data_IF_791059642677
#
_entry.id   IF_791059642677
#
_cell.length_a   1.000
_cell.length_b   1.000
_cell.length_c   1.000
_cell.angle_alpha   90.00
_cell.angle_beta   90.00
_cell.angle_gamma   90.00
#
_symmetry.space_group_name_H-M   'P 1'
#
loop_
_entity.id
_entity.type
_entity.pdbx_description
1 polymer ?
#
# COMPACT_ATOMS: atom_id res chain seq x y z
N UNK A 1 12.68 19.29 17.75
CA UNK A 1 11.69 19.14 17.17
C UNK A 1 10.63 18.43 18.17
N UNK A 2 9.90 19.00 19.10
CA UNK A 2 9.06 17.71 19.68
C UNK A 2 8.03 17.40 18.85
N UNK A 3 8.01 16.40 18.40
CA UNK A 3 6.96 15.71 17.58
C UNK A 3 5.24 15.80 18.22
N UNK A 4 4.95 16.74 17.00
CA UNK A 4 3.21 16.30 17.16
C UNK A 4 2.41 15.44 17.54
N UNK A 5 3.16 14.43 17.32
CA UNK A 5 2.84 12.91 17.74
C UNK A 5 3.02 11.89 19.03
N UNK A 6 2.67 11.57 19.48
CA UNK A 6 2.73 10.91 20.46
C UNK A 6 2.90 8.97 20.28
N UNK A 7 4.11 8.70 19.79
CA UNK A 7 4.61 7.28 19.45
C UNK A 7 4.19 6.05 20.65
N UNK A 8 4.33 6.80 22.03
CA UNK A 8 4.26 6.03 22.87
C UNK A 8 3.32 5.22 23.41
N UNK A 9 2.37 5.71 23.11
CA UNK A 9 0.64 5.79 23.41
C UNK A 9 -0.08 4.96 22.23
N UNK A 10 0.40 5.47 20.63
CA UNK A 10 0.00 4.87 19.58
C UNK A 10 -0.49 3.50 20.13
N UNK A 11 -1.69 3.43 19.79
CA UNK A 11 -2.36 2.02 19.27
C UNK A 11 -2.23 1.28 18.51
N UNK A 12 -1.90 -0.03 19.10
CA UNK A 12 -1.30 -0.80 18.54
C UNK A 12 -2.36 -2.01 18.26
N UNK A 13 -3.08 -2.23 16.62
CA UNK A 13 -3.91 -2.99 16.41
C UNK A 13 -3.38 -4.20 15.68
N UNK A 14 -4.48 -5.48 15.59
CA UNK A 14 -4.58 -6.47 15.13
C UNK A 14 -5.87 -7.09 14.16
N UNK A 15 -5.63 -6.85 12.81
CA UNK A 15 -7.10 -7.59 12.04
C UNK A 15 -6.73 -8.88 11.47
N UNK A 16 -7.65 -9.49 11.80
CA UNK A 16 -7.79 -10.95 11.66
C UNK A 16 -7.78 -11.28 10.03
N UNK A 17 -6.47 -12.05 9.49
CA UNK A 17 -6.48 -12.36 8.13
C UNK A 17 -6.95 -13.88 7.88
N UNK A 18 -6.72 -14.79 6.58
CA UNK A 18 -6.86 -15.71 6.25
C UNK A 18 -5.19 -16.26 6.88
N UNK A 19 -4.13 -15.45 6.14
CA UNK A 19 -2.76 -15.91 6.67
C UNK A 19 -2.33 -15.52 7.77
N UNK A 20 -2.96 -14.66 8.83
CA UNK A 20 -2.67 -14.68 10.35
C UNK A 20 -3.26 -12.79 10.63
N UNK A 21 -3.11 -12.66 11.80
CA UNK A 21 -3.44 -11.22 11.62
C UNK A 21 -2.37 -10.59 11.47
N UNK A 22 -2.84 -9.08 10.73
CA UNK A 22 -1.76 -8.13 10.20
C UNK A 22 -1.90 -6.97 11.62
N UNK A 23 -0.91 -6.78 11.53
CA UNK A 23 -0.48 -5.94 13.05
C UNK A 23 0.28 -4.76 12.73
N UNK A 24 -0.44 -3.50 13.06
CA UNK A 24 0.07 -2.25 12.75
C UNK A 24 -0.41 -1.46 14.10
N UNK A 25 0.16 0.03 13.77
CA UNK A 25 0.21 1.40 14.93
C UNK A 25 -0.70 2.26 14.11
N UNK A 26 -1.96 2.82 14.63
CA UNK A 26 -2.36 3.78 14.69
C UNK A 26 -1.97 5.19 14.41
N UNK A 27 -1.49 6.12 14.03
CA UNK A 27 -0.40 7.16 14.15
C UNK A 27 -1.41 8.47 14.21
N UNK A 28 -1.90 9.14 15.17
CA UNK A 28 -2.83 9.85 15.31
C UNK A 28 -1.73 11.20 15.63
N UNK A 29 -2.59 12.31 14.72
CA UNK A 29 -1.79 13.78 14.65
C UNK A 29 -2.59 14.73 14.30
N UNK A 30 -2.10 16.08 14.45
CA UNK A 30 -3.52 17.15 14.70
C UNK A 30 -4.23 17.64 13.25
N UNK A 31 -3.96 16.30 12.06
CA UNK A 31 -4.49 16.61 10.84
C UNK A 31 -5.46 15.68 10.89
N UNK A 32 -5.27 14.65 11.76
CA UNK A 32 -5.80 13.59 11.74
C UNK A 32 -5.20 11.75 11.73
N UNK A 33 -5.49 11.32 11.29
CA UNK A 33 -5.17 9.66 11.48
C UNK A 33 -3.94 9.20 10.37
N UNK A 34 -3.26 8.46 10.27
CA UNK A 34 -2.55 7.32 9.74
C UNK A 34 -2.18 6.12 10.31
N UNK A 35 -1.90 5.23 9.43
CA UNK A 35 -1.73 3.70 9.48
C UNK A 35 -0.12 3.60 9.31
N UNK A 36 0.75 2.84 10.60
CA UNK A 36 1.85 2.35 10.30
C UNK A 36 1.66 0.79 10.37
N UNK A 37 1.89 0.20 9.39
CA UNK A 37 1.77 -1.39 8.90
C UNK A 37 2.32 -1.96 7.72
N UNK A 38 4.06 -1.81 8.34
CA UNK A 38 4.52 -2.22 7.29
C UNK A 38 5.23 -4.27 7.24
N UNK A 39 5.87 -4.75 6.08
CA UNK A 39 5.81 -5.72 6.06
C UNK A 39 6.84 -6.44 7.21
N UNK A 40 6.26 -7.76 7.74
CA UNK A 40 7.08 -8.31 9.12
C UNK A 40 8.22 -8.50 9.62
N UNK A 41 8.95 -8.45 8.28
CA UNK A 41 10.76 -8.54 7.49
C UNK A 41 10.86 -7.39 7.20
N UNK A 42 10.62 -6.17 7.21
CA UNK A 42 10.92 -5.40 6.78
C UNK A 42 12.75 -4.47 7.45
N UNK A 43 13.66 -4.36 6.86
CA UNK A 43 14.13 -3.31 7.86
C UNK A 43 14.08 -1.58 8.33
N UNK A 44 14.94 -1.26 9.12
CA UNK A 44 14.36 -0.35 9.72
C UNK A 44 14.41 0.57 8.48
N UNK A 45 14.76 1.09 7.62
CA UNK A 45 14.65 2.07 6.45
C UNK A 45 13.49 2.34 5.37
N UNK A 46 13.45 0.37 5.34
CA UNK A 46 11.74 0.26 5.02
C UNK A 46 10.97 0.94 6.06
N UNK A 47 10.56 0.54 7.27
CA UNK A 47 10.27 0.90 8.10
C UNK A 47 9.66 2.43 8.36
N UNK A 48 10.87 3.34 8.37
CA UNK A 48 10.87 4.45 8.19
C UNK A 48 10.00 5.01 7.39
N UNK A 49 10.03 4.67 6.11
CA UNK A 49 9.28 4.89 4.79
C UNK A 49 7.92 4.53 5.28
N UNK A 50 7.62 3.73 5.49
CA UNK A 50 5.94 3.24 6.42
C UNK A 50 5.41 4.56 7.36
N UNK A 51 6.85 4.82 8.18
CA UNK A 51 6.50 5.45 8.94
C UNK A 51 6.04 7.41 8.51
N UNK A 52 6.32 7.46 7.04
CA UNK A 52 7.04 8.98 6.93
C UNK A 52 5.37 9.05 5.96
N UNK A 53 4.82 8.02 5.56
CA UNK A 53 3.60 7.64 4.96
C UNK A 53 2.65 7.47 6.00
N UNK A 54 2.36 6.68 6.94
CA UNK A 54 1.43 7.34 8.19
C UNK A 54 1.42 8.38 8.70
N UNK A 55 3.01 9.66 9.03
CA UNK A 55 2.61 10.79 9.31
C UNK A 55 1.90 11.65 8.21
N UNK A 56 1.99 11.44 7.06
CA UNK A 56 1.43 12.30 6.46
C UNK A 56 0.21 12.78 6.32
N UNK A 57 -0.79 11.89 6.64
CA UNK A 57 -2.11 12.29 6.62
C UNK A 57 -2.26 12.78 7.42
N UNK A 58 -1.56 12.57 9.11
CA UNK A 58 -1.69 12.78 10.35
C UNK A 58 -1.55 14.33 10.71
N UNK A 59 -0.63 14.62 9.85
CA UNK A 59 0.12 16.14 9.99
C UNK A 59 0.42 17.25 8.88
N UNK A 60 -0.06 16.81 8.11
CA UNK A 60 -0.08 17.59 6.59
C UNK A 60 -1.25 17.39 5.84
N UNK A 61 -1.73 16.55 5.69
CA UNK A 61 -2.94 15.96 4.79
C UNK A 61 -2.03 15.66 3.34
N UNK A 62 -3.22 15.03 2.64
CA UNK A 62 -2.44 14.74 1.26
C UNK A 62 -2.64 15.72 -0.03
N UNK A 63 -1.90 15.72 -1.09
CA UNK A 63 -2.35 16.67 -1.85
C UNK A 63 -3.82 16.64 -2.89
N UNK A 64 -4.17 17.77 -3.55
CA UNK A 64 -5.24 17.62 -4.16
C UNK A 64 -5.42 16.42 -5.01
N UNK A 65 -6.88 15.82 -4.67
CA UNK A 65 -7.39 15.19 -5.44
C UNK A 65 -7.82 15.48 -6.87
N UNK A 66 -7.31 15.03 -8.19
CA UNK A 66 -8.24 15.16 -9.57
C UNK A 66 -9.40 14.48 -10.05
N UNK A 67 -9.42 13.40 -8.96
CA UNK A 67 -10.87 12.78 -9.22
C UNK A 67 -11.54 12.20 -7.52
N UNK A 68 -12.66 12.66 -7.99
CA UNK A 68 -13.63 11.90 -6.16
C UNK A 68 -13.57 10.55 -6.19
N UNK A 69 -13.53 9.04 -7.11
CA UNK A 69 -13.18 8.44 -6.76
C UNK A 69 -12.26 7.20 -7.93
N UNK A 70 -11.56 6.41 -6.80
CA UNK A 70 -10.69 5.42 -7.80
C UNK A 70 -11.30 3.90 -8.24
N UNK A 71 -11.01 3.75 -9.48
CA UNK A 71 -11.44 2.32 -9.95
C UNK A 71 -10.77 1.03 -8.97
N UNK A 72 -11.52 0.26 -8.82
CA UNK A 72 -10.67 -0.95 -7.95
C UNK A 72 -10.77 -2.41 -8.88
N UNK A 73 -9.76 -3.35 -9.07
CA UNK A 73 -9.61 -4.24 -10.04
C UNK A 73 -10.39 -5.40 -9.12
N UNK A 74 -11.03 -5.96 -9.74
CA UNK A 74 -12.00 -7.34 -9.43
C UNK A 74 -10.91 -8.64 -9.64
N UNK A 75 -9.73 -8.23 -9.67
CA UNK A 75 -8.28 -9.67 -9.60
C UNK A 75 -8.44 -9.96 -11.10
N UNK A 76 -9.38 -10.00 -11.97
CA UNK A 76 -9.80 -10.88 -13.44
C UNK A 76 -8.82 -10.57 -14.41
N UNK A 77 -8.41 -9.48 -14.53
CA UNK A 77 -7.76 -8.75 -15.47
C UNK A 77 -6.17 -8.97 -15.22
N UNK A 78 -6.05 -9.28 -13.97
CA UNK A 78 -4.36 -8.70 -13.66
C UNK A 78 -4.10 -9.94 -13.04
N UNK A 79 -2.71 -10.49 -12.91
CA UNK A 79 -2.50 -11.62 -12.49
C UNK A 79 -0.89 -11.33 -11.70
N UNK A 80 -0.81 -11.76 -10.59
CA UNK A 80 0.69 -11.20 -9.74
C UNK A 80 1.45 -12.59 -9.56
N UNK A 81 2.39 -12.45 -10.37
CA UNK A 81 3.06 -13.77 -10.35
C UNK A 81 4.77 -13.74 -10.00
N UNK A 82 5.15 -14.22 -8.89
CA UNK A 82 6.27 -14.61 -8.79
C UNK A 82 7.10 -15.29 -9.56
N UNK A 83 8.66 -14.66 -9.13
CA UNK A 83 9.48 -15.02 -10.39
C UNK A 83 10.60 -15.57 -9.59
N UNK A 84 10.27 -17.11 -9.80
CA UNK A 84 11.36 -17.79 -9.34
C UNK A 84 12.06 -18.06 -10.28
N UNK A 85 11.41 -19.05 -11.75
CA UNK A 85 12.46 -19.48 -12.71
C UNK A 85 11.46 -18.46 -13.60
N UNK A 86 12.52 -17.85 -14.89
CA UNK A 86 11.74 -16.80 -15.89
C UNK A 86 11.19 -18.11 -16.42
N UNK A 87 11.42 -19.56 -17.00
CA UNK A 87 10.67 -19.98 -17.98
C UNK A 87 9.18 -20.49 -17.43
N UNK A 88 9.24 -21.04 -16.12
CA UNK A 88 7.75 -21.01 -15.54
C UNK A 88 6.94 -19.87 -15.54
N UNK A 89 7.59 -18.65 -15.13
CA UNK A 89 6.69 -17.62 -15.18
C UNK A 89 6.37 -17.16 -16.53
N UNK A 90 6.93 -17.24 -17.24
CA UNK A 90 6.42 -17.09 -19.07
C UNK A 90 5.37 -18.08 -19.22
N UNK A 91 5.67 -19.53 -19.00
CA UNK A 91 4.24 -20.55 -19.21
C UNK A 91 3.19 -20.03 -18.62
N UNK A 92 2.92 -19.71 -17.48
CA UNK A 92 2.14 -19.41 -16.63
C UNK A 92 1.57 -18.05 -17.18
N UNK A 93 2.23 -17.05 -17.52
CA UNK A 93 1.57 -16.31 -17.89
C UNK A 93 0.66 -16.31 -19.68
N UNK A 94 1.41 -17.27 -20.51
CA UNK A 94 0.67 -17.41 -21.39
C UNK A 94 -0.27 -18.71 -21.48
N UNK A 95 -0.26 -19.42 -20.21
CA UNK A 95 -1.74 -20.02 -20.00
C UNK A 95 -2.91 -18.91 -19.40
N UNK A 96 -2.47 -18.30 -19.10
CA UNK A 96 -3.38 -17.51 -18.57
C UNK A 96 -4.30 -16.60 -20.00
N UNK A 97 -5.34 -16.59 -19.85
CA UNK A 97 -6.60 -15.51 -20.54
C UNK A 97 -6.81 -14.41 -19.95
N UNK A 98 -7.25 -13.41 -20.82
CA UNK A 98 -7.72 -12.14 -20.20
C UNK A 98 -6.54 -11.06 -19.91
N UNK A 99 -5.82 -11.15 -19.65
CA UNK A 99 -5.02 -10.24 -18.66
C UNK A 99 -4.65 -9.31 -19.88
N UNK A 100 -4.88 -8.11 -18.68
CA UNK A 100 -4.55 -6.42 -18.95
C UNK A 100 -3.16 -6.33 -18.71
N UNK A 101 -2.69 -6.98 -17.89
CA UNK A 101 -1.37 -6.52 -17.39
C UNK A 101 -0.88 -7.79 -16.46
N UNK A 102 0.29 -8.31 -16.26
CA UNK A 102 0.82 -9.05 -15.38
C UNK A 102 2.17 -8.08 -14.23
N UNK A 103 1.85 -8.57 -12.69
CA UNK A 103 2.51 -8.04 -12.13
C UNK A 103 3.92 -9.18 -11.66
N UNK A 104 4.68 -8.77 -12.08
CA UNK A 104 6.35 -9.61 -11.26
C UNK A 104 6.68 -9.18 -10.01
N UNK A 105 6.32 -10.25 -9.35
CA UNK A 105 6.94 -10.24 -7.74
C UNK A 105 8.91 -10.75 -7.66
N UNK A 106 9.47 -10.14 -8.31
CA UNK A 106 10.96 -10.53 -8.42
C UNK A 106 12.05 -9.43 -7.83
N UNK A 107 13.11 -9.91 -8.02
CA UNK A 107 14.52 -9.31 -7.27
C UNK A 107 15.39 -8.89 -8.18
N UNK A 108 15.51 -9.29 -9.41
CA UNK A 108 16.25 -9.35 -10.72
C UNK A 108 15.63 -8.57 -12.04
N UNK A 109 15.99 -7.27 -11.98
CA UNK A 109 15.54 -6.49 -13.48
C UNK A 109 15.84 -7.45 -14.61
N UNK A 110 16.94 -8.26 -14.39
CA UNK A 110 16.94 -9.24 -15.38
C UNK A 110 16.01 -10.04 -15.92
N UNK A 111 15.86 -10.55 -15.30
CA UNK A 111 14.98 -11.73 -15.10
C UNK A 111 13.46 -11.12 -15.17
N UNK A 112 12.97 -9.85 -14.81
CA UNK A 112 11.85 -8.97 -15.38
C UNK A 112 12.14 -8.82 -16.88
N UNK A 113 12.67 -8.17 -17.18
CA UNK A 113 13.14 -8.04 -18.80
C UNK A 113 13.31 -9.20 -19.55
N UNK A 114 13.84 -10.09 -18.73
CA UNK A 114 13.75 -11.96 -19.91
C UNK A 114 12.13 -12.23 -19.89
N UNK A 115 10.89 -11.97 -19.24
CA UNK A 115 10.08 -12.50 -18.45
C UNK A 115 8.96 -11.58 -19.64
N UNK A 116 9.34 -10.32 -19.56
CA UNK A 116 8.64 -9.11 -20.70
C UNK A 116 9.25 -9.20 -22.54
N UNK A 117 10.51 -9.75 -22.31
CA UNK A 117 10.55 -10.06 -23.70
C UNK A 117 9.77 -11.54 -24.78
N UNK A 118 9.60 -11.87 -23.47
CA UNK A 118 9.05 -13.63 -23.93
C UNK A 118 7.19 -13.61 -23.99
N UNK A 119 6.39 -12.51 -23.49
CA UNK A 119 5.06 -12.48 -23.75
C UNK A 119 4.92 -11.21 -24.25
N UNK A 120 3.20 -11.37 -24.50
CA UNK A 120 2.64 -10.20 -25.12
C UNK A 120 1.90 -9.38 -24.17
N UNK A 121 1.62 -9.78 -23.46
CA UNK A 121 1.05 -9.38 -22.21
C UNK A 121 1.88 -7.82 -21.20
N UNK A 122 2.01 -6.88 -21.20
CA UNK A 122 2.08 -5.87 -20.75
C UNK A 122 3.13 -6.55 -18.85
N UNK A 123 3.94 -6.43 -18.43
CA UNK A 123 4.53 -5.92 -17.85
C UNK A 123 5.04 -5.54 -16.58
N UNK A 124 4.40 -5.20 -14.98
CA UNK A 124 4.40 -4.30 -14.21
C UNK A 124 5.55 -4.87 -13.36
N UNK A 125 6.24 -3.90 -12.84
CA UNK A 125 6.89 -4.29 -11.44
C UNK A 125 7.26 -3.09 -10.53
N UNK A 126 7.55 -3.67 -9.20
CA UNK A 126 7.91 -2.40 -8.00
C UNK A 126 8.76 -1.07 -8.31
N UNK A 127 8.14 -0.44 -8.02
CA UNK A 127 9.20 1.26 -8.69
C UNK A 127 10.86 1.06 -8.04
N UNK A 128 11.06 0.14 -7.41
CA UNK A 128 12.28 0.41 -6.53
C UNK A 128 12.94 -0.40 -7.73
N UNK A 129 12.50 -1.25 -8.27
CA UNK A 129 13.35 -2.40 -8.74
C UNK A 129 13.45 -1.83 -10.82
N UNK A 130 12.98 -0.86 -11.30
CA UNK A 130 13.29 0.32 -11.83
C UNK A 130 14.43 1.59 -11.77
N UNK A 131 14.88 1.34 -10.43
CA UNK A 131 15.96 1.80 -10.44
C UNK A 131 17.46 1.59 -10.71
N UNK A 132 17.34 0.48 -11.29
CA UNK A 132 18.32 -0.40 -11.66
C UNK A 132 18.40 -0.85 -13.37
N UNK A 133 17.11 -0.69 -13.68
CA UNK A 133 16.79 -0.66 -15.16
C UNK A 133 15.49 -0.43 -15.39
N UNK A 134 15.37 0.97 -15.66
CA UNK A 134 13.63 1.59 -15.91
C UNK A 134 13.39 0.59 -17.21
N UNK A 135 14.14 -0.15 -18.11
CA UNK A 135 13.71 -0.79 -19.33
C UNK A 135 12.42 -2.04 -18.91
N UNK A 136 13.24 -2.80 -17.86
CA UNK A 136 12.75 -4.29 -17.81
C UNK A 136 10.92 -4.16 -17.17
N UNK A 137 9.88 -3.68 -17.25
CA UNK A 137 8.65 -3.18 -17.31
C UNK A 137 8.33 -2.53 -18.26
N UNK A 138 7.19 -2.72 -18.73
CA UNK A 138 6.15 -1.12 -19.54
C UNK A 138 5.49 -0.55 -18.10
N UNK A 139 5.16 -0.82 -17.08
CA UNK A 139 4.72 0.05 -15.92
C UNK A 139 5.29 -0.37 -14.21
N UNK A 140 4.36 0.78 -14.01
CA UNK A 140 5.74 0.79 -12.30
C UNK A 140 4.51 0.11 -10.91
N UNK A 141 4.65 -0.34 -10.51
CA UNK A 141 3.68 -0.34 -9.17
C UNK A 141 4.14 0.23 -8.08
N UNK A 142 2.88 0.86 -7.73
CA UNK A 142 3.13 2.03 -6.40
C UNK A 142 2.37 1.68 -5.22
N UNK A 143 3.31 1.96 -4.09
CA UNK A 143 2.48 1.18 -2.76
C UNK A 143 2.79 2.63 -1.66
N UNK A 144 1.97 3.33 -1.56
CA UNK A 144 2.62 4.43 -0.74
C UNK A 144 2.91 3.89 0.65
N UNK A 145 2.98 2.99 1.55
CA UNK A 145 4.06 2.47 2.49
C UNK A 145 5.24 2.60 2.30
N UNK A 146 5.45 1.57 0.82
CA UNK A 146 6.79 1.78 0.30
C UNK A 146 7.64 2.31 -0.17
N UNK A 147 6.67 3.71 -0.51
CA UNK A 147 7.29 4.88 -1.06
C UNK A 147 7.60 6.18 -0.07
N UNK A 148 7.14 6.01 0.77
CA UNK A 148 7.13 6.90 2.20
C UNK A 148 6.22 8.06 1.65
N UNK A 149 4.84 7.31 1.77
CA UNK A 149 3.67 8.96 1.83
C UNK A 149 3.21 9.32 0.14
N UNK A 150 2.31 9.23 -0.32
CA UNK A 150 1.49 10.18 -1.88
C UNK A 150 2.04 10.89 -2.30
N UNK A 151 2.67 11.92 -1.79
CA UNK A 151 3.47 13.26 -2.45
C UNK A 151 5.30 12.83 -2.74
N UNK A 152 5.93 11.67 -1.89
CA UNK A 152 6.42 10.82 -2.48
C UNK A 152 6.68 9.74 -3.81
N UNK A 153 5.47 8.88 -3.59
CA UNK A 153 4.72 8.19 -5.03
C UNK A 153 4.97 8.85 -6.13
N UNK A 154 3.90 10.28 -5.74
CA UNK A 154 3.40 10.59 -6.84
C UNK A 154 5.02 11.48 -7.92
N UNK A 155 5.86 11.61 -7.21
CA UNK A 155 7.20 12.55 -7.18
C UNK A 155 8.20 10.75 -7.89
N UNK A 156 7.77 9.79 -7.34
CA UNK A 156 8.29 8.85 -8.02
C UNK A 156 7.83 8.35 -9.69
N UNK A 157 5.75 8.43 -9.60
CA UNK A 157 5.78 8.05 -10.78
C UNK A 157 5.87 9.75 -11.83
N UNK A 158 6.11 10.65 -11.32
CA UNK A 158 6.40 12.00 -12.45
C UNK A 158 7.89 11.63 -13.11
N UNK A 159 8.84 10.78 -12.03
CA UNK A 159 10.36 10.47 -12.52
C UNK A 159 10.62 9.45 -13.20
N UNK A 160 9.50 8.51 -13.37
CA UNK A 160 9.67 7.54 -14.29
C UNK A 160 8.94 7.56 -15.67
N UNK A 161 8.22 8.07 -15.92
CA UNK A 161 7.60 8.34 -16.29
C UNK A 161 6.51 7.86 -17.60
N UNK A 162 6.53 6.80 -16.61
CA UNK A 162 5.66 5.64 -17.93
C UNK A 162 4.31 5.37 -16.88
N UNK A 163 2.93 4.44 -17.43
CA UNK A 163 1.99 3.99 -17.14
C UNK A 163 2.23 2.96 -15.47
N UNK A 164 1.31 4.11 -14.35
CA UNK A 164 1.56 3.13 -12.81
C UNK A 164 0.00 2.63 -12.99
N UNK A 165 0.42 1.64 -11.52
CA UNK A 165 -0.55 0.97 -10.98
C UNK A 165 -0.46 1.20 -9.43
N UNK A 166 -1.44 1.56 -8.40
CA UNK A 166 -1.43 1.71 -7.47
C UNK A 166 -2.28 0.53 -6.59
N UNK A 167 -1.02 -0.31 -5.87
CA UNK A 167 -1.42 -1.36 -5.02
C UNK A 167 -1.69 -1.16 -3.53
N UNK A 168 -2.69 -1.78 -3.34
CA UNK A 168 -3.29 -1.42 -1.75
C UNK A 168 -2.48 -2.03 -0.91
N UNK A 169 -2.23 -1.50 0.04
CA UNK A 169 -0.94 -1.99 0.77
C UNK A 169 -1.34 -1.73 2.34
N UNK A 170 -2.06 -1.12 2.78
CA UNK A 170 -3.00 -0.48 4.09
C UNK A 170 -3.57 -1.65 4.38
N UNK A 171 -3.07 -2.16 6.18
CA UNK A 171 -3.75 -3.38 6.83
C UNK A 171 -5.15 -2.88 6.97
N UNK A 172 -5.86 -1.52 7.40
CA UNK A 172 -7.33 -0.72 7.74
C UNK A 172 -7.69 -0.47 6.11
N UNK A 173 -8.95 0.49 7.04
CA UNK A 173 -9.29 1.54 5.86
C UNK A 173 -8.47 2.69 5.97
N UNK A 174 -7.59 2.76 7.38
CA UNK A 174 -7.06 4.27 7.80
C UNK A 174 -6.25 4.55 6.62
N UNK A 175 -4.86 3.11 6.86
CA UNK A 175 -3.88 3.04 5.68
C UNK A 175 -4.34 3.07 4.52
N UNK A 176 -5.44 2.13 4.06
CA UNK A 176 -5.95 2.13 2.73
C UNK A 176 -6.34 3.52 2.16
N UNK A 177 -6.65 4.53 2.97
CA UNK A 177 -7.38 5.55 2.01
C UNK A 177 -5.93 6.83 1.57
N UNK A 178 -4.61 6.32 2.21
CA UNK A 178 -3.73 7.13 1.60
C UNK A 178 -2.73 6.24 0.20
N UNK A 179 -3.76 5.12 0.30
CA UNK A 179 -2.98 4.46 -1.28
C UNK A 179 -4.57 4.94 -2.65
N UNK A 180 -5.71 5.20 -1.91
CA UNK A 180 -6.46 6.02 -2.82
C UNK A 180 -6.74 7.04 -2.72
N UNK A 181 -5.78 8.34 -1.93
CA UNK A 181 -5.28 9.78 -2.07
C UNK A 181 -4.63 9.26 -3.30
N UNK A 182 -3.52 8.56 -2.86
CA UNK A 182 -2.33 8.54 -4.63
C UNK A 182 -2.88 8.25 -5.47
N UNK A 183 -3.79 6.80 -5.53
CA UNK A 183 -4.68 6.98 -6.90
C UNK A 183 -5.51 8.40 -7.77
N UNK A 184 -5.90 8.88 -6.47
CA UNK A 184 -6.91 9.69 -6.65
C UNK A 184 -6.29 11.05 -7.38
N UNK A 185 -4.63 11.86 -6.88
CA UNK A 185 -4.17 12.47 -7.45
C UNK A 185 -3.13 12.57 -8.75
N UNK A 186 -3.07 11.07 -8.45
CA UNK A 186 -2.36 10.93 -10.26
C UNK A 186 -2.88 11.30 -11.35
N UNK A 187 -2.29 12.29 -12.48
CA UNK A 187 -2.77 12.89 -13.45
C UNK A 187 -3.43 11.85 -14.45
N UNK A 188 -2.54 10.88 -14.94
CA UNK A 188 -3.20 9.33 -15.30
C UNK A 188 -2.98 8.30 -14.53
N UNK A 189 -4.50 7.63 -14.70
CA UNK A 189 -4.97 6.01 -14.35
C UNK A 189 -5.40 5.39 -14.86
N UNK A 190 -4.12 4.42 -15.61
CA UNK A 190 -4.35 3.90 -16.70
C UNK A 190 -5.24 2.37 -15.96
N UNK A 191 -4.63 1.71 -15.15
CA UNK A 191 -4.98 0.62 -14.64
C UNK A 191 -6.18 0.86 -13.13
N UNK A 192 -7.10 -0.38 -13.30
CA UNK A 192 -7.71 -0.38 -11.72
C UNK A 192 -6.92 -0.26 -10.65
N UNK A 193 -6.82 0.11 -9.57
CA UNK A 193 -6.00 0.20 -8.34
C UNK A 193 -6.58 -1.31 -7.33
N UNK A 194 -5.56 -1.57 -6.13
CA UNK A 194 -5.85 -2.38 -5.01
C UNK A 194 -4.98 -3.96 -5.99
N UNK A 195 -5.53 -5.18 -4.81
CA UNK A 195 -6.67 -5.37 -4.79
C UNK A 195 -7.37 -4.70 -3.22
N UNK A 196 -8.42 -4.46 -2.63
CA UNK A 196 -9.20 -4.43 -1.26
C UNK A 196 -8.63 -5.67 -0.78
N UNK A 197 -8.26 -5.30 0.46
CA UNK A 197 -8.38 -6.63 1.69
C UNK A 197 -9.31 -7.18 1.82
N UNK A 198 -9.74 -8.36 1.44
CA UNK A 198 -11.00 -9.25 2.20
C UNK A 198 -11.69 -9.03 3.67
N UNK A 199 -10.52 -8.91 4.45
CA UNK A 199 -11.23 -8.50 5.57
C UNK A 199 -11.47 -7.60 6.57
N UNK A 200 -11.37 -6.25 5.09
CA UNK A 200 -12.23 -5.02 5.73
C UNK A 200 -13.33 -5.13 6.10
N UNK A 201 -14.11 -6.26 5.52
CA UNK A 201 -15.50 -6.37 6.12
C UNK A 201 -16.01 -6.36 7.35
N UNK A 202 -15.54 -7.34 7.77
CA UNK A 202 -15.27 -7.54 9.30
C UNK A 202 -14.45 -7.25 10.30
N UNK A 203 -13.41 -6.93 9.72
CA UNK A 203 -11.79 -6.59 10.62
C UNK A 203 -11.64 -4.98 10.52
N UNK A 204 -12.57 -4.22 10.13
CA UNK A 204 -11.95 -2.36 10.01
C UNK A 204 -11.85 -2.15 11.56
N UNK A 205 -10.96 -0.44 11.69
CA UNK A 205 -11.25 -0.40 12.60
C UNK A 205 -11.81 0.84 12.61
N UNK A 206 -12.67 1.51 11.62
CA UNK A 206 -13.37 2.42 11.05
C UNK A 206 -15.06 2.02 11.44
N UNK A 207 -15.97 2.94 11.90
CA UNK A 207 -16.93 2.20 11.59
C UNK A 207 -17.47 1.76 9.82
N UNK A 208 -18.33 1.18 10.16
CA UNK A 208 -19.22 0.52 8.66
C UNK A 208 -19.32 1.01 7.46
N UNK A 209 -20.17 2.67 8.06
CA UNK A 209 -20.01 3.59 6.78
C UNK A 209 -19.16 4.13 6.16
N UNK A 210 -17.72 4.24 6.95
CA UNK A 210 -16.58 4.56 6.53
C UNK A 210 -15.21 3.49 6.40
N UNK A 211 -15.76 2.40 6.00
CA UNK A 211 -14.84 1.43 5.77
C UNK A 211 -14.84 1.13 4.05
N UNK A 212 -13.60 1.57 3.45
CA UNK A 212 -13.35 1.22 2.11
C UNK A 212 -13.85 -0.11 1.63
N UNK A 213 -14.68 -0.13 1.29
CA UNK A 213 -15.44 -1.32 0.84
C UNK A 213 -15.90 -0.86 -0.89
N UNK A 214 -15.32 -1.39 -1.95
CA UNK A 214 -15.84 -0.98 -3.25
C UNK A 214 -17.62 -1.33 -3.25
N UNK A 215 -17.92 -0.09 -4.15
CA UNK A 215 -18.74 0.03 -4.24
C UNK A 215 -19.59 0.41 -5.95
N UNK A 216 -19.82 -0.46 -6.96
CA UNK A 216 -19.98 -0.50 -8.15
C UNK A 216 -18.43 -0.60 -8.71
N UNK A 217 -17.80 -1.55 -8.47
CA UNK A 217 -15.74 -1.34 -8.84
C UNK A 217 -15.40 -0.01 -8.01
N UNK A 218 -15.57 0.75 -7.62
CA UNK A 218 -14.90 2.27 -6.67
C UNK A 218 -14.50 2.20 -5.55
N UNK A 219 -13.64 2.89 -5.11
CA UNK A 219 -13.66 3.77 -3.79
C UNK A 219 -13.91 5.10 -3.95
N UNK A 220 -14.19 5.87 -3.11
CA UNK A 220 -14.22 7.09 -2.42
C UNK A 220 -12.74 8.02 -2.69
N UNK A 221 -12.73 9.14 -2.96
CA UNK A 221 -11.21 9.34 -2.84
C UNK A 221 -11.89 10.68 -1.62
N UNK A 222 -11.38 10.16 -0.26
CA UNK A 222 -12.08 11.36 0.85
C UNK A 222 -10.46 11.67 0.85
N UNK A 223 -10.69 13.43 1.25
CA UNK A 223 -9.09 14.29 1.35
C UNK A 223 -8.65 14.22 2.52
N UNK A 224 -8.91 13.18 3.59
CA UNK A 224 -8.55 12.88 4.99
C UNK A 224 -8.97 11.33 5.08
N UNK A 225 -8.26 10.13 6.07
CA UNK A 225 -8.74 9.13 6.69
C UNK A 225 -9.80 8.94 7.50
N UNK A 226 -10.68 8.61 7.57
CA UNK A 226 -11.83 7.95 8.72
C UNK A 226 -11.19 8.42 9.89
N UNK A 227 -11.61 8.68 11.33
CA UNK A 227 -11.17 8.55 12.64
C UNK A 227 -11.64 7.33 12.60
N UNK A 228 -10.46 6.41 13.66
CA UNK A 228 -11.15 5.04 14.15
C UNK A 228 -12.20 4.85 15.24
N UNK A 229 -13.39 4.33 14.76
CA UNK A 229 -14.46 3.87 15.88
C UNK A 229 -13.92 3.23 17.17
N UNK A 230 -14.11 4.08 18.21
CA UNK A 230 -13.45 3.70 19.31
C UNK A 230 -13.92 1.94 20.05
N UNK A 231 -15.46 1.89 19.76
CA UNK A 231 -15.73 0.26 19.98
C UNK A 231 -15.19 -0.59 19.60
N UNK A 232 -14.82 -0.51 17.96
CA UNK A 232 -14.05 -1.58 16.92
C UNK A 232 -12.42 -1.29 17.58
N UNK A 233 -12.15 0.01 17.22
CA UNK A 233 -10.43 -0.08 17.49
C UNK A 233 -10.65 -1.39 19.12
N UNK A 234 -10.99 -0.84 20.47
CA UNK A 234 -11.15 -1.44 21.35
C UNK A 234 -10.80 -3.15 21.00
N UNK A 235 -11.67 -3.79 20.15
CA UNK A 235 -12.10 -4.95 19.73
C UNK A 235 -10.71 -5.78 18.94
N UNK A 236 -9.67 -4.95 18.93
CA UNK A 236 -9.10 -5.05 17.77
C UNK A 236 -7.16 -4.72 18.25
N UNK A 237 -7.22 -4.06 19.50
CA UNK A 237 -6.45 -4.09 20.41
C UNK A 237 -5.31 -5.08 20.43
N UNK A 238 -3.93 -5.33 20.32
CA UNK A 238 -2.99 -6.05 21.02
C UNK A 238 -3.08 -5.74 22.25
N UNK A 239 -3.41 -6.95 23.22
CA UNK A 239 -3.17 -6.68 24.66
C UNK A 239 -1.87 -7.63 25.02
N UNK A 240 -1.35 -8.44 24.10
CA UNK A 240 -0.39 -8.89 24.33
C UNK A 240 1.25 -7.69 24.69
N UNK A 241 1.38 -7.73 26.00
CA UNK A 241 2.39 -6.65 26.20
C UNK A 241 3.87 -7.01 25.29
N UNK A 242 4.69 -8.11 24.65
CA UNK A 242 5.20 -8.24 24.22
C UNK A 242 5.32 -7.77 22.86
N UNK A 243 3.92 -8.04 22.36
CA UNK A 243 3.99 -7.62 20.38
C UNK A 243 3.73 -6.33 20.55
N UNK A 244 3.00 -5.59 21.94
CA UNK A 244 2.71 -3.92 21.90
C UNK A 244 4.76 -3.45 21.96
N UNK A 245 5.20 -3.96 22.79
CA UNK A 245 6.53 -3.43 22.76
C UNK A 245 7.80 -3.39 21.77
N UNK A 246 7.41 -4.38 20.88
CA UNK A 246 7.92 -5.04 19.45
C UNK A 246 7.66 -4.03 18.61
N UNK A 247 6.15 -3.40 18.58
CA UNK A 247 6.19 -2.56 17.44
C UNK A 247 5.97 -1.07 18.15
N UNK A 248 6.21 -0.87 19.29
CA UNK A 248 6.70 0.34 20.10
C UNK A 248 8.09 0.44 19.27
N UNK A 249 9.02 -0.49 19.86
CA UNK A 249 10.18 -0.36 19.33
C UNK A 249 10.34 -0.35 18.12
N UNK A 250 9.84 -0.84 17.08
CA UNK A 250 10.22 -0.73 15.14
C UNK A 250 9.68 0.60 14.99
N UNK A 251 8.96 1.55 15.65
CA UNK A 251 8.29 2.36 15.17
C UNK A 251 9.50 3.65 15.91
N UNK A 252 9.99 3.46 16.99
CA UNK A 252 10.95 4.59 17.49
C UNK A 252 12.01 4.65 16.66
N UNK A 253 12.95 3.17 15.98
CA UNK A 253 13.88 3.18 15.41
C UNK A 253 13.80 3.39 14.06
N UNK A 254 12.38 3.38 13.69
CA UNK A 254 12.08 4.20 11.89
C UNK A 254 11.95 5.85 12.66
N UNK A 255 11.46 6.37 13.67
CA UNK A 255 10.89 7.67 13.88
C UNK A 255 12.82 8.38 13.87
N UNK A 256 13.86 7.18 14.09
CA UNK A 256 15.34 8.19 14.84
C UNK A 256 16.01 8.11 13.03
N UNK A 257 15.08 7.69 11.78
CA UNK A 257 16.12 8.15 10.87
C UNK A 257 15.13 8.95 9.63
N UNK A 258 14.11 9.70 10.55
CA UNK A 258 13.19 10.86 9.89
C UNK A 258 13.67 11.98 10.89
#
# INVERSE_FOLDING_TARGET
MRTLIDFDDAPVFAVPTADGPRVGVLVDGPQGWGEFSPPPDCDDALAARWLTAAMEPSTVGWPDAVRGRVPVSDGRARAVIEVDDVDRAVARIRDAEGLELVELVCSSPADAAEVRRRVDVPVAVEADLLGADPQCADAAVLRCGELGGVRRAMRRAERLGMPVLVEFSGATSIGLAADVALAAALQDLRYACGPVPQWLRDGDVVSPARSLIPADGYLPAAPMPAAPDPARLERLLVTDAATVQQWRALVRRAAALL
#
